data_IF_493907723695
#
_entry.id   IF_493907723695
#
_cell.length_a   1.000
_cell.length_b   1.000
_cell.length_c   1.000
_cell.angle_alpha   90.00
_cell.angle_beta   90.00
_cell.angle_gamma   90.00
#
_symmetry.space_group_name_H-M   'P 1'
#
loop_
_entity.id
_entity.type
_entity.pdbx_description
1 polymer ?
#
# COMPACT_ATOMS: atom_id res chain seq x y z
N UNK A 1 -22.92 26.71 -3.93
CA UNK A 1 -22.82 25.37 -3.71
C UNK A 1 -22.21 25.50 -5.37
N UNK A 2 -21.48 24.46 -5.39
CA UNK A 2 -20.50 24.22 -6.66
C UNK A 2 -20.13 22.59 -6.81
N UNK A 3 -20.03 22.18 -8.04
CA UNK A 3 -18.86 21.05 -8.45
C UNK A 3 -18.06 21.45 -9.00
N UNK A 4 -16.95 20.45 -8.68
CA UNK A 4 -15.54 20.60 -8.78
C UNK A 4 -15.19 19.39 -9.22
N UNK A 5 -14.44 19.29 -10.89
CA UNK A 5 -14.14 17.61 -10.77
C UNK A 5 -12.46 17.80 -11.29
N UNK A 6 -12.17 16.38 -10.35
CA UNK A 6 -10.13 16.46 -10.80
C UNK A 6 -9.98 14.90 -11.69
N UNK A 7 -9.10 15.43 -12.34
CA UNK A 7 -8.88 14.27 -13.43
C UNK A 7 -7.66 13.75 -13.19
N UNK A 8 -7.44 12.71 -13.23
CA UNK A 8 -5.83 12.18 -12.70
C UNK A 8 -5.49 11.26 -14.05
N UNK A 9 -4.66 11.95 -15.15
CA UNK A 9 -5.10 11.45 -16.26
C UNK A 9 -4.33 9.49 -16.40
N UNK A 10 -3.13 9.70 -15.84
CA UNK A 10 -2.22 8.74 -15.34
C UNK A 10 -3.14 7.28 -14.75
N UNK A 11 -3.90 7.36 -13.37
CA UNK A 11 -4.22 6.58 -13.08
C UNK A 11 -5.74 6.43 -13.71
N UNK A 12 -6.32 7.22 -14.62
CA UNK A 12 -7.86 7.01 -15.48
C UNK A 12 -9.07 7.59 -14.21
N UNK A 13 -8.32 8.12 -12.86
CA UNK A 13 -9.19 8.26 -11.54
C UNK A 13 -10.11 9.80 -12.21
N UNK A 14 -11.43 9.85 -11.73
CA UNK A 14 -12.01 11.02 -11.79
C UNK A 14 -12.47 11.43 -10.65
N UNK A 15 -12.84 12.43 -9.64
CA UNK A 15 -13.28 12.76 -8.42
C UNK A 15 -14.11 14.09 -8.76
N UNK A 16 -15.37 13.68 -8.22
CA UNK A 16 -16.02 14.18 -8.52
C UNK A 16 -16.22 15.44 -6.70
N UNK A 17 -16.13 16.33 -6.15
CA UNK A 17 -16.33 17.16 -5.41
C UNK A 17 -17.74 18.19 -5.24
N UNK A 18 -18.54 17.73 -4.59
CA UNK A 18 -19.55 18.71 -4.31
C UNK A 18 -19.48 19.61 -3.07
N UNK A 19 -19.33 21.32 -3.09
CA UNK A 19 -19.17 21.51 -1.80
C UNK A 19 -21.11 22.64 -1.68
N UNK A 20 -21.25 22.44 -0.31
CA UNK A 20 -22.12 22.94 0.16
C UNK A 20 -21.95 23.78 1.13
N UNK A 21 -20.85 23.98 1.41
CA UNK A 21 -20.85 25.35 2.20
C UNK A 21 -20.22 24.97 3.64
N UNK A 22 -20.72 24.10 4.05
CA UNK A 22 -20.57 24.00 5.62
C UNK A 22 -20.50 22.17 5.37
N UNK A 23 -20.29 21.48 4.20
CA UNK A 23 -20.29 20.15 4.13
C UNK A 23 -19.52 19.69 2.99
N UNK A 24 -18.79 19.18 2.44
CA UNK A 24 -18.06 18.60 1.32
C UNK A 24 -18.60 17.04 0.56
N UNK A 25 -18.52 16.55 0.11
CA UNK A 25 -19.05 15.72 -0.28
C UNK A 25 -18.09 15.26 -1.58
N UNK A 26 -17.02 13.96 -1.55
CA UNK A 26 -16.09 13.73 -2.48
C UNK A 26 -16.67 12.09 -2.87
N UNK A 27 -16.94 11.83 -4.19
CA UNK A 27 -16.75 10.84 -5.12
C UNK A 27 -15.57 10.64 -5.96
N UNK A 28 -15.13 9.85 -5.48
CA UNK A 28 -13.81 9.19 -6.56
C UNK A 28 -14.11 7.90 -7.41
N UNK A 29 -14.04 7.79 -8.89
CA UNK A 29 -14.03 6.70 -10.12
C UNK A 29 -12.87 6.09 -10.44
N UNK A 30 -12.61 5.21 -10.55
CA UNK A 30 -11.29 4.72 -10.97
C UNK A 30 -11.99 3.53 -11.56
N UNK A 31 -10.88 2.71 -13.03
CA UNK A 31 -12.30 1.94 -14.21
C UNK A 31 -11.57 0.39 -13.29
N UNK A 32 -11.20 0.87 -12.00
CA UNK A 32 -11.05 -0.55 -11.10
C UNK A 32 -12.54 -1.27 -10.60
N UNK A 33 -12.45 -2.16 -11.13
CA UNK A 33 -13.87 -2.73 -11.62
C UNK A 33 -14.18 -3.64 -10.12
N UNK A 34 -13.25 -3.54 -9.39
CA UNK A 34 -13.30 -4.42 -8.03
C UNK A 34 -13.49 -3.24 -6.90
N UNK A 35 -14.23 -3.59 -6.34
CA UNK A 35 -14.76 -2.79 -5.01
C UNK A 35 -13.95 -3.16 -3.91
N UNK A 36 -12.84 -3.01 -3.73
CA UNK A 36 -11.72 -3.32 -2.94
C UNK A 36 -12.01 -2.54 -1.74
N UNK A 37 -11.71 -2.79 -0.69
CA UNK A 37 -11.42 -2.16 0.60
C UNK A 37 -10.00 -1.60 0.63
N UNK A 38 -9.96 -0.26 1.20
CA UNK A 38 -8.23 0.15 1.14
C UNK A 38 -6.77 -1.03 1.63
N UNK A 39 -6.32 -1.62 0.42
CA UNK A 39 -5.69 -2.97 0.11
C UNK A 39 -5.70 -3.71 -0.71
N UNK A 40 -6.47 -3.62 -2.03
CA UNK A 40 -6.52 -4.06 -3.29
C UNK A 40 -5.54 -3.72 -4.33
N UNK A 41 -5.51 -3.83 -5.39
CA UNK A 41 -4.50 -4.05 -6.12
C UNK A 41 -3.25 -3.11 -5.64
N UNK A 42 -2.58 -2.52 -6.29
CA UNK A 42 -1.14 -2.27 -6.23
C UNK A 42 -0.51 -1.63 -4.49
N UNK A 43 -1.77 -1.30 -3.76
CA UNK A 43 -1.60 -0.91 -2.55
C UNK A 43 -1.22 -1.77 -1.69
N UNK A 44 -1.10 -2.68 -1.65
CA UNK A 44 -0.19 -4.04 -0.80
C UNK A 44 1.26 -4.14 -1.44
N UNK A 45 1.46 -3.36 -1.93
CA UNK A 45 3.00 -3.47 -2.73
C UNK A 45 3.60 -2.60 -1.85
N UNK A 46 3.05 -1.50 -1.72
CA UNK A 46 3.23 -0.08 -0.32
C UNK A 46 3.92 -0.42 1.15
N UNK A 47 2.19 -1.26 1.16
CA UNK A 47 2.37 -1.50 2.10
C UNK A 47 3.04 -3.12 3.14
N UNK A 48 3.75 -3.43 2.06
CA UNK A 48 4.94 -4.83 2.16
C UNK A 48 6.25 -3.83 2.45
N UNK A 49 6.18 -2.62 2.02
CA UNK A 49 7.77 -1.38 2.72
C UNK A 49 7.93 -2.04 4.02
N UNK A 50 8.75 -2.14 4.61
CA UNK A 50 9.31 -2.08 6.31
C UNK A 50 9.78 -0.72 6.29
N UNK A 51 8.61 0.61 6.94
CA UNK A 51 8.93 1.69 7.20
C UNK A 51 9.20 1.71 8.80
N UNK A 52 10.49 1.96 9.13
CA UNK A 52 11.03 1.84 10.40
C UNK A 52 9.80 2.41 11.78
N UNK A 53 9.78 1.83 12.93
CA UNK A 53 8.83 2.01 13.83
C UNK A 53 8.74 3.59 13.96
N UNK A 54 10.40 4.10 14.20
CA UNK A 54 11.00 5.29 14.56
C UNK A 54 9.94 6.58 13.53
N UNK A 55 9.81 6.42 12.04
CA UNK A 55 9.48 6.60 11.33
C UNK A 55 8.01 7.17 11.65
N UNK A 56 7.11 6.44 11.68
CA UNK A 56 6.24 6.34 12.22
C UNK A 56 5.75 7.04 13.47
N UNK A 57 6.63 7.00 14.69
CA UNK A 57 6.47 7.62 15.76
C UNK A 57 7.19 8.91 15.64
N UNK A 58 7.72 9.14 14.90
CA UNK A 58 8.46 10.54 14.50
C UNK A 58 7.49 11.64 13.76
N UNK A 59 6.53 10.63 12.97
CA UNK A 59 5.34 11.50 12.07
C UNK A 59 4.01 11.95 13.15
N UNK A 60 4.31 10.38 13.60
CA UNK A 60 2.72 10.49 14.61
C UNK A 60 3.22 11.74 15.76
N UNK A 61 4.36 12.21 16.09
CA UNK A 61 4.73 13.54 16.42
C UNK A 61 4.71 14.36 16.49
N UNK A 62 5.21 14.79 15.12
CA UNK A 62 4.80 15.70 13.96
C UNK A 62 3.40 16.12 13.63
N UNK A 63 2.65 15.32 13.48
CA UNK A 63 1.20 15.06 13.40
C UNK A 63 0.20 15.61 14.27
N UNK A 64 0.90 15.34 15.94
CA UNK A 64 0.12 15.76 17.21
C UNK A 64 0.14 17.52 17.15
N UNK A 65 1.07 17.83 16.36
CA UNK A 65 1.24 19.38 16.57
C UNK A 65 1.11 19.88 15.01
N UNK A 66 0.77 19.44 14.18
CA UNK A 66 0.78 20.44 12.66
C UNK A 66 -0.11 18.98 11.91
N UNK A 67 -1.10 19.32 11.76
CA UNK A 67 -2.56 19.00 10.91
C UNK A 67 -2.10 18.80 9.22
N UNK A 68 -0.72 19.52 9.06
CA UNK A 68 -0.34 19.56 7.37
C UNK A 68 0.59 18.49 7.35
N UNK A 69 0.86 18.10 6.23
CA UNK A 69 2.01 16.30 6.20
C UNK A 69 2.36 17.37 4.72
N UNK A 70 3.44 17.95 4.75
CA UNK A 70 4.35 17.97 3.44
C UNK A 70 5.79 16.76 3.32
N UNK A 71 5.61 15.93 2.49
CA UNK A 71 6.67 14.83 2.36
C UNK A 71 8.17 15.27 2.15
N UNK A 72 7.46 16.69 1.06
CA UNK A 72 9.14 16.41 0.69
C UNK A 72 9.47 17.34 1.91
N UNK A 73 8.92 19.16 2.44
CA UNK A 73 9.91 19.50 3.41
C UNK A 73 10.66 18.33 4.53
N UNK A 74 9.15 17.31 5.06
CA UNK A 74 10.21 16.29 5.80
C UNK A 74 10.97 15.65 5.53
N UNK A 75 11.04 15.19 4.31
CA UNK A 75 12.36 14.63 3.36
C UNK A 75 13.59 15.41 3.52
N UNK A 76 13.72 16.09 3.01
CA UNK A 76 14.72 17.44 3.33
C UNK A 76 14.97 17.99 4.84
N UNK A 77 13.97 18.06 5.92
CA UNK A 77 14.35 17.94 7.24
C UNK A 77 15.08 17.36 8.07
N UNK A 78 14.63 15.69 7.43
CA UNK A 78 15.29 14.89 8.32
C UNK A 78 15.93 14.26 7.52
N UNK A 79 16.37 14.25 6.57
CA UNK A 79 17.68 13.49 5.36
C UNK A 79 17.36 12.29 5.23
N UNK A 80 16.01 12.18 4.78
CA UNK A 80 15.01 11.27 4.29
C UNK A 80 14.88 10.73 2.58
N UNK A 81 15.68 9.52 2.47
CA UNK A 81 15.18 9.70 0.75
C UNK A 81 14.27 9.79 0.12
N UNK A 82 13.88 10.19 -0.98
CA UNK A 82 12.12 10.61 -1.46
C UNK A 82 11.33 9.24 -1.46
N UNK A 83 12.53 8.34 -1.91
CA UNK A 83 11.90 7.23 -2.20
C UNK A 83 10.92 6.46 -0.93
N UNK A 84 11.93 6.63 -0.03
CA UNK A 84 11.24 6.25 1.54
C UNK A 84 10.26 7.22 2.02
N UNK A 85 10.10 8.39 2.14
CA UNK A 85 9.42 8.47 2.68
C UNK A 85 7.85 9.08 1.74
N UNK A 86 8.04 9.07 -0.29
CA UNK A 86 6.76 8.45 -0.86
C UNK A 86 6.33 6.55 -0.35
N UNK A 87 6.83 6.09 0.25
CA UNK A 87 6.74 4.36 0.69
C UNK A 87 5.94 4.86 2.15
N UNK A 88 6.46 5.90 2.86
CA UNK A 88 6.20 6.13 4.08
C UNK A 88 4.95 6.71 3.32
N UNK A 89 4.30 7.56 2.98
CA UNK A 89 3.58 8.61 2.35
C UNK A 89 1.84 7.59 1.65
N UNK A 90 2.94 6.35 1.28
CA UNK A 90 1.46 5.80 0.64
C UNK A 90 0.88 4.64 1.29
N UNK A 91 2.20 3.99 2.52
CA UNK A 91 1.79 3.23 3.37
C UNK A 91 0.92 3.77 4.31
N UNK A 92 0.93 5.22 4.85
CA UNK A 92 0.69 5.94 5.64
C UNK A 92 -1.34 6.24 5.57
N UNK A 93 -1.17 6.55 3.76
CA UNK A 93 -2.55 7.12 3.27
C UNK A 93 -3.39 5.34 2.66
N UNK A 94 -2.68 4.89 2.65
CA UNK A 94 -3.14 3.37 2.87
C UNK A 94 -4.17 2.75 4.00
N UNK A 95 -3.37 3.10 5.04
CA UNK A 95 -4.13 2.90 5.99
C UNK A 95 -5.04 4.19 6.97
N UNK A 96 -5.15 4.98 5.79
CA UNK A 96 -6.53 5.62 6.43
C UNK A 96 -5.72 7.01 7.14
N UNK A 97 -4.84 6.57 7.48
CA UNK A 97 -4.15 7.84 8.57
C UNK A 97 -3.66 9.21 7.87
N UNK A 98 -3.27 9.26 6.38
CA UNK A 98 -3.29 10.44 5.87
C UNK A 98 -4.35 10.76 4.75
N UNK A 99 -4.79 11.95 4.43
CA UNK A 99 -6.00 12.48 3.48
C UNK A 99 -5.22 13.45 2.13
N UNK A 100 -5.46 13.42 1.44
CA UNK A 100 -5.19 14.27 0.28
C UNK A 100 -6.41 15.15 0.33
N UNK A 101 -5.99 16.97 0.29
CA UNK A 101 -6.58 17.91 -0.08
C UNK A 101 -6.42 17.94 -1.38
N UNK A 102 -7.51 17.78 -2.83
CA UNK A 102 -7.18 18.04 -3.98
C UNK A 102 -7.19 19.79 -4.06
N UNK A 103 -7.63 20.53 -3.44
CA UNK A 103 -7.95 21.72 -3.56
C UNK A 103 -6.39 22.71 -3.05
N UNK A 104 -6.00 22.67 -2.07
CA UNK A 104 -4.78 22.79 -1.27
C UNK A 104 -3.30 21.89 -1.73
N UNK A 105 -4.06 20.92 -2.62
CA UNK A 105 -2.65 20.11 -2.91
C UNK A 105 -1.80 19.84 -2.35
N UNK A 106 -2.76 19.47 -0.77
CA UNK A 106 -1.73 18.74 0.65
C UNK A 106 -1.70 17.58 0.74
N UNK A 107 -1.06 17.01 1.99
CA UNK A 107 -1.69 16.00 2.46
C UNK A 107 -1.93 16.07 3.88
N UNK A 108 -3.26 15.80 4.57
CA UNK A 108 -3.43 16.39 5.99
C UNK A 108 -3.48 14.96 6.83
N UNK A 109 -3.16 15.34 8.10
CA UNK A 109 -3.19 13.98 8.87
C UNK A 109 -4.70 13.67 9.71
N UNK A 110 -5.21 12.52 9.34
CA UNK A 110 -6.46 11.98 10.07
C UNK A 110 -6.33 11.24 11.53
N UNK A 111 -6.88 11.97 12.47
CA UNK A 111 -7.40 11.62 13.88
C UNK A 111 -8.20 10.67 13.47
N UNK A 112 -7.39 9.30 13.50
CA UNK A 112 -8.72 7.73 13.35
C UNK A 112 -8.85 7.41 15.04
N UNK A 113 -9.98 6.98 15.14
CA UNK A 113 -10.43 6.60 16.57
C UNK A 113 -10.17 5.02 16.93
N UNK A 114 -8.88 4.60 15.73
CA UNK A 114 -8.23 3.13 15.75
C UNK A 114 -6.64 2.94 16.02
N UNK A 115 -7.02 1.98 16.58
CA UNK A 115 -5.78 1.40 16.73
C UNK A 115 -4.86 1.00 15.30
N UNK A 116 -3.25 1.58 15.01
CA UNK A 116 -2.89 1.27 13.77
C UNK A 116 -2.77 -0.35 13.57
N UNK A 117 -2.57 -0.87 14.88
CA UNK A 117 -2.12 -2.60 14.29
C UNK A 117 -3.62 -2.56 14.12
N UNK A 118 -4.59 -2.50 14.57
CA UNK A 118 -6.22 -2.92 14.26
C UNK A 118 -6.35 -3.01 12.77
N UNK A 119 -6.00 -1.96 11.94
CA UNK A 119 -6.16 -1.13 10.60
C UNK A 119 -5.07 -2.49 9.85
N UNK A 120 -3.75 -2.67 10.20
CA UNK A 120 -2.86 -3.19 9.56
C UNK A 120 -3.53 -4.91 9.33
N UNK A 121 -4.31 -5.45 10.12
CA UNK A 121 -4.85 -6.71 10.48
C UNK A 121 -6.23 -6.78 9.62
N UNK A 122 -6.54 -5.63 9.17
CA UNK A 122 -7.77 -5.84 8.02
C UNK A 122 -7.88 -6.13 6.86
N UNK A 123 -6.13 -6.24 6.50
CA UNK A 123 -6.28 -7.19 5.23
C UNK A 123 -5.72 -8.13 5.66
N UNK A 124 -6.67 -9.44 4.99
CA UNK A 124 -5.88 -10.40 5.58
C UNK A 124 -4.77 -11.43 4.62
N UNK A 125 -4.42 -10.90 3.44
CA UNK A 125 -3.52 -11.29 2.64
C UNK A 125 -2.10 -10.82 3.17
N UNK A 126 -1.99 -9.59 3.56
CA UNK A 126 -0.92 -9.19 3.86
C UNK A 126 -0.32 -9.62 5.12
N UNK A 127 -2.30 -9.49 6.21
CA UNK A 127 -1.25 -10.93 7.41
C UNK A 127 -0.92 -12.14 7.52
N UNK A 128 -1.49 -12.96 6.18
CA UNK A 128 -0.96 -13.90 5.83
C UNK A 128 0.38 -14.54 5.31
N UNK A 129 0.60 -13.26 4.08
CA UNK A 129 1.90 -13.38 3.52
C UNK A 129 3.23 -12.67 5.11
N UNK A 130 2.85 -12.42 6.06
CA UNK A 130 3.85 -12.10 7.23
C UNK A 130 3.89 -13.02 7.77
N UNK A 131 2.57 -13.84 8.04
CA UNK A 131 2.59 -15.16 9.13
C UNK A 131 3.54 -16.28 7.82
N UNK A 132 2.97 -16.35 6.32
CA UNK A 132 4.57 -17.05 6.12
C UNK A 132 5.88 -16.94 6.14
N UNK A 133 6.12 -15.51 6.05
CA UNK A 133 7.61 -15.20 5.84
C UNK A 133 8.06 -15.93 8.11
N UNK A 134 7.30 -15.19 8.65
CA UNK A 134 7.26 -15.75 10.03
C UNK A 134 7.77 -17.06 10.31
N UNK A 135 6.79 -17.93 9.83
CA UNK A 135 6.63 -19.44 9.81
C UNK A 135 7.79 -20.29 8.58
N UNK A 136 8.76 -18.99 8.41
CA UNK A 136 9.90 -20.01 7.13
C UNK A 136 9.44 -20.10 5.95
N UNK A 137 8.10 -20.44 5.53
CA UNK A 137 7.51 -20.91 4.61
C UNK A 137 8.08 -20.34 3.05
N UNK A 138 8.43 -19.72 3.03
CA UNK A 138 9.44 -19.30 1.73
C UNK A 138 10.80 -19.70 1.20
N UNK A 139 11.02 -20.90 0.32
CA UNK A 139 12.14 -21.52 -0.65
C UNK A 139 12.39 -21.10 -1.47
N UNK A 140 13.74 -19.91 -1.54
CA UNK A 140 14.18 -19.46 -3.00
C UNK A 140 14.97 -20.56 -3.82
N UNK A 141 14.75 -21.17 -5.13
CA UNK A 141 15.25 -22.06 -5.77
C UNK A 141 16.29 -20.93 -6.75
N UNK A 142 16.12 -19.53 -6.91
CA UNK A 142 16.51 -18.88 -7.83
C UNK A 142 16.60 -17.23 -7.27
N UNK A 143 17.29 -16.37 -6.54
CA UNK A 143 17.53 -15.38 -6.40
C UNK A 143 18.01 -13.90 -6.67
N UNK A 144 17.79 -13.66 -7.58
CA UNK A 144 18.67 -12.66 -8.73
C UNK A 144 18.10 -11.24 -9.05
N UNK A 145 18.31 -10.37 -8.79
CA UNK A 145 17.88 -8.69 -9.31
C UNK A 145 16.98 -8.84 -10.69
N UNK A 146 16.77 -9.60 -10.93
CA UNK A 146 15.41 -9.91 -12.55
C UNK A 146 14.89 -11.50 -12.35
N UNK A 147 15.45 -11.94 -11.44
CA UNK A 147 14.91 -13.00 -11.88
C UNK A 147 14.81 -13.83 -10.22
N UNK A 148 13.95 -14.23 -9.57
CA UNK A 148 13.14 -14.74 -8.78
C UNK A 148 12.31 -16.43 -8.92
N UNK A 149 12.46 -17.09 -8.56
CA UNK A 149 11.85 -18.46 -8.29
C UNK A 149 11.73 -18.81 -7.19
N UNK A 150 10.74 -18.76 -6.04
CA UNK A 150 10.53 -19.62 -5.09
C UNK A 150 9.10 -20.43 -5.03
N UNK A 151 9.48 -21.38 -3.67
CA UNK A 151 9.04 -22.28 -3.61
C UNK A 151 8.07 -21.92 -1.61
N UNK A 152 7.06 -21.52 -2.28
CA UNK A 152 6.35 -21.17 -0.74
C UNK A 152 4.99 -22.06 -0.23
N UNK A 153 5.42 -22.43 0.72
CA UNK A 153 4.39 -23.93 2.11
C UNK A 153 3.58 -23.32 1.82
N UNK A 154 2.43 -23.64 1.30
CA UNK A 154 0.52 -23.56 1.74
C UNK A 154 0.27 -23.96 3.00
N UNK A 155 -1.32 -24.70 2.90
CA UNK A 155 -2.04 -25.69 4.04
C UNK A 155 -1.36 -26.75 3.84
N UNK A 156 -1.46 -27.17 2.78
CA UNK A 156 -1.39 -29.21 2.22
C UNK A 156 -0.60 -28.95 0.58
N UNK A 157 -0.57 -27.81 0.30
CA UNK A 157 -0.11 -27.83 -1.32
C UNK A 157 1.03 -26.26 -1.45
N UNK A 158 2.48 -26.83 -1.90
CA UNK A 158 3.28 -26.17 -2.18
C UNK A 158 3.25 -25.01 -3.41
N UNK A 159 3.37 -23.72 -3.48
CA UNK A 159 3.22 -22.77 -4.52
C UNK A 159 4.51 -22.68 -5.31
N UNK A 160 5.00 -22.13 -6.40
CA UNK A 160 5.70 -21.66 -6.98
C UNK A 160 5.12 -20.37 -7.34
N UNK A 161 6.20 -19.64 -6.89
CA UNK A 161 6.18 -18.01 -7.30
C UNK A 161 7.14 -17.86 -7.96
N UNK A 162 7.03 -16.82 -9.18
CA UNK A 162 8.47 -16.36 -9.99
C UNK A 162 7.85 -14.75 -10.41
N UNK A 163 9.13 -14.47 -10.20
CA UNK A 163 9.21 -12.73 -10.24
C UNK A 163 10.29 -12.65 -10.96
N UNK A 164 9.52 -11.88 -12.56
CA UNK A 164 11.01 -11.31 -13.77
C UNK A 164 10.51 -9.67 -13.83
N UNK A 165 11.37 -9.16 -13.44
CA UNK A 165 10.97 -7.97 -13.37
C UNK A 165 9.46 -7.29 -13.17
N UNK A 166 8.87 -6.74 -13.49
CA UNK A 166 7.42 -6.23 -13.32
C UNK A 166 6.89 -7.35 -13.57
N UNK A 167 6.79 -8.94 -13.63
CA UNK A 167 5.60 -9.87 -14.51
C UNK A 167 5.64 -10.53 -13.11
N UNK A 168 4.87 -10.91 -12.29
CA UNK A 168 4.42 -11.95 -11.46
C UNK A 168 3.45 -13.10 -11.85
N UNK A 169 4.13 -14.51 -10.98
CA UNK A 169 3.63 -15.42 -11.15
C UNK A 169 3.12 -16.44 -10.12
N UNK A 170 2.09 -16.90 -9.94
CA UNK A 170 1.97 -17.96 -8.71
C UNK A 170 0.81 -18.88 -9.07
N UNK A 171 1.23 -20.21 -8.41
CA UNK A 171 0.38 -21.24 -8.85
C UNK A 171 -1.03 -21.62 -8.38
N UNK A 172 -1.09 -20.27 -7.19
CA UNK A 172 -2.45 -20.83 -6.04
C UNK A 172 -3.58 -20.01 -6.70
N UNK A 173 -4.75 -20.46 -6.47
CA UNK A 173 -5.75 -20.23 -7.16
C UNK A 173 -6.55 -18.48 -6.94
N UNK A 174 -5.67 -17.60 -6.10
CA UNK A 174 -6.41 -16.65 -5.98
C UNK A 174 -5.44 -16.04 -7.44
N UNK A 175 -4.15 -16.35 -7.43
CA UNK A 175 -3.64 -15.74 -8.50
C UNK A 175 -4.05 -16.32 -9.82
N UNK A 176 -4.08 -17.30 -9.81
CA UNK A 176 -4.61 -18.36 -11.30
C UNK A 176 -6.14 -17.32 -12.01
N UNK A 177 -6.98 -17.26 -10.82
CA UNK A 177 -8.32 -16.32 -11.15
C UNK A 177 -8.13 -15.24 -11.08
N UNK A 178 -7.77 -14.39 -10.67
CA UNK A 178 -7.04 -12.82 -10.62
C UNK A 178 -5.95 -12.39 -11.87
N UNK A 179 -5.15 -13.27 -12.06
CA UNK A 179 -4.35 -12.93 -12.70
C UNK A 179 -3.70 -11.45 -12.66
N UNK A 180 -3.39 -11.23 -11.31
CA UNK A 180 -2.88 -9.90 -10.92
C UNK A 180 -3.91 -8.26 -10.71
N UNK A 181 -4.52 -8.91 -11.50
CA UNK A 181 -6.00 -7.56 -11.89
C UNK A 181 -6.65 -7.31 -10.03
N UNK A 182 -6.41 -8.04 -9.33
CA UNK A 182 -6.86 -7.89 -7.95
C UNK A 182 -5.90 -7.54 -7.30
N UNK A 183 -4.22 -7.32 -7.79
CA UNK A 183 -3.16 -7.11 -6.64
C UNK A 183 -2.90 -8.04 -6.54
N UNK A 184 -1.27 -8.52 -5.82
CA UNK A 184 -0.47 -9.46 -5.64
C UNK A 184 -0.97 -10.24 -4.61
N UNK A 185 -0.94 -12.04 -4.47
CA UNK A 185 -1.42 -12.84 -3.89
C UNK A 185 -0.72 -13.05 -2.79
N UNK A 186 -1.38 -13.42 -1.25
CA UNK A 186 0.11 -13.64 -0.02
C UNK A 186 0.83 -14.17 -0.54
N UNK A 187 1.44 -15.42 -1.15
CA UNK A 187 2.43 -15.90 -1.86
C UNK A 187 3.40 -15.01 -2.34
N UNK A 188 3.29 -13.82 -3.60
CA UNK A 188 3.89 -13.02 -4.02
C UNK A 188 4.80 -12.12 -2.77
N UNK A 189 3.48 -11.74 -2.31
CA UNK A 189 3.68 -10.78 -1.48
C UNK A 189 4.83 -11.15 0.00
N UNK A 190 4.54 -12.71 0.25
CA UNK A 190 5.66 -13.08 1.23
C UNK A 190 7.14 -13.09 0.57
N UNK A 191 7.22 -13.29 -0.82
CA UNK A 191 8.38 -13.28 -1.58
C UNK A 191 9.31 -11.67 -1.56
N UNK A 192 8.57 -11.30 -2.52
CA UNK A 192 8.73 -9.63 -1.70
C UNK A 192 9.06 -9.11 -0.48
N UNK A 193 8.86 -9.33 0.27
CA UNK A 193 9.04 -9.14 2.04
C UNK A 193 10.70 -9.47 1.93
N UNK A 194 10.78 -10.92 1.19
CA UNK A 194 12.33 -11.28 1.91
C UNK A 194 13.27 -10.76 1.16
N UNK A 195 13.09 -10.15 -0.16
CA UNK A 195 14.05 -9.80 -1.26
C UNK A 195 14.25 -8.46 -1.37
N UNK A 196 13.61 -7.54 0.07
CA UNK A 196 14.09 -6.08 -0.55
C UNK A 196 14.05 -5.84 0.98
N UNK A 197 14.88 -6.65 1.92
CA UNK A 197 15.47 -6.32 3.01
C UNK A 197 16.73 -7.04 2.64
N UNK A 198 17.40 -7.63 1.48
CA UNK A 198 18.98 -7.74 1.00
C UNK A 198 19.34 -6.71 0.66
#
# INVERSE_FOLDING_TARGET
DHLVVYQEKDAETVCFVMDFGKMRLSLALSPSAYRGFSGEGNVLENMIQTVPDEWVQAVNSLLKSNEMFDPTLLSIEHDVNFDTMDALTASLSSIGLLGYDLNESQHYYRRLPFKMSRILALNPRLKNARKLVSDESVEFKVNTPLYIEAKVKGTDVEHTVIINGDQFRCTCNWFTNHQGQRGLCKHILAVKMLTKDG
#
